data_IF_751198857482
#
_entry.id   IF_751198857482
#
_cell.length_a   1.000
_cell.length_b   1.000
_cell.length_c   1.000
_cell.angle_alpha   90.00
_cell.angle_beta   90.00
_cell.angle_gamma   90.00
#
_symmetry.space_group_name_H-M   'P 1'
#
loop_
_entity.id
_entity.type
_entity.pdbx_description
1 polymer ?
#
# COMPACT_ATOMS: atom_id res chain seq x y z
N UNK A 1 -9.70 18.14 -9.12
CA UNK A 1 -9.07 17.85 -7.62
C UNK A 1 -8.17 17.13 -8.24
N UNK A 2 -7.18 16.58 -7.71
CA UNK A 2 -6.50 15.25 -7.80
C UNK A 2 -6.30 14.86 -6.85
N UNK A 3 -6.81 13.32 -7.16
CA UNK A 3 -6.92 12.11 -5.70
C UNK A 3 -5.67 11.12 -5.78
N UNK A 4 -5.27 10.81 -5.13
CA UNK A 4 -4.19 9.90 -5.07
C UNK A 4 -4.35 8.86 -3.50
N UNK A 5 -3.60 7.58 -3.60
CA UNK A 5 -4.02 7.06 -2.80
C UNK A 5 -2.39 6.18 -2.60
N UNK A 6 -2.29 6.28 -1.10
CA UNK A 6 -0.40 5.43 -0.96
C UNK A 6 -0.85 4.65 -0.73
N UNK A 7 0.13 3.33 -1.65
CA UNK A 7 -0.12 1.99 -2.16
C UNK A 7 0.26 1.07 -0.58
N UNK A 8 0.84 1.81 0.62
CA UNK A 8 0.93 1.32 2.43
C UNK A 8 -0.12 0.82 2.81
N UNK A 9 -1.60 1.75 2.07
CA UNK A 9 -2.92 1.11 2.24
C UNK A 9 -2.94 -0.26 2.05
N UNK A 10 -2.68 -0.97 1.11
CA UNK A 10 -2.70 -2.41 0.99
C UNK A 10 -1.66 -3.76 1.68
N UNK A 11 -1.46 -3.16 2.49
CA UNK A 11 -0.42 -3.96 3.42
C UNK A 11 -1.49 -4.32 4.52
N UNK A 12 -0.45 -4.74 5.24
CA UNK A 12 -1.19 -5.97 6.22
C UNK A 12 -1.93 -5.07 7.53
N UNK A 13 -1.58 -3.75 7.27
CA UNK A 13 -2.07 -2.21 7.93
C UNK A 13 -2.41 -2.77 9.67
N UNK A 14 -1.55 -3.50 10.21
CA UNK A 14 -1.16 -3.91 11.23
C UNK A 14 -1.78 -3.15 12.53
N UNK A 15 -2.62 -2.56 13.10
CA UNK A 15 -2.53 -1.65 14.15
C UNK A 15 -2.09 -2.19 15.66
N UNK A 16 -1.86 -0.50 15.83
CA UNK A 16 -0.89 -0.59 17.26
C UNK A 16 -1.15 -1.98 18.32
N UNK A 17 -2.95 -1.78 18.53
CA UNK A 17 -3.40 -2.46 19.51
C UNK A 17 -4.07 -4.14 19.12
N UNK A 18 -3.72 -4.14 17.59
CA UNK A 18 -4.59 -5.92 17.78
C UNK A 18 -3.77 -5.91 16.14
N UNK A 19 -2.70 -7.10 16.22
CA UNK A 19 -1.61 -6.95 15.29
C UNK A 19 -2.24 -7.92 13.95
N UNK A 20 -2.62 -8.41 14.31
CA UNK A 20 -3.56 -9.64 13.26
C UNK A 20 -5.30 -9.25 12.86
N UNK A 21 -5.41 -8.58 13.13
CA UNK A 21 -6.87 -7.95 12.48
C UNK A 21 -7.28 -6.93 11.73
N UNK A 22 -6.29 -6.76 10.56
CA UNK A 22 -6.17 -6.33 9.24
C UNK A 22 -5.81 -6.70 8.06
N UNK A 23 -6.82 -7.24 7.61
CA UNK A 23 -6.68 -8.26 6.11
C UNK A 23 -5.72 -9.41 6.32
N UNK A 24 -5.79 -10.42 7.47
CA UNK A 24 -4.92 -11.91 7.93
C UNK A 24 -4.50 -12.13 6.40
N UNK A 25 -5.53 -12.29 5.23
CA UNK A 25 -4.91 -12.52 3.87
C UNK A 25 -3.75 -12.13 3.22
N UNK A 26 -3.31 -10.85 3.42
CA UNK A 26 -2.19 -9.81 3.57
C UNK A 26 -1.16 -10.03 4.22
N UNK A 27 -1.36 -10.66 5.46
CA UNK A 27 -0.56 -10.86 6.34
C UNK A 27 1.21 -11.13 6.28
N UNK A 28 2.15 -11.98 7.14
CA UNK A 28 3.31 -11.55 7.02
C UNK A 28 4.16 -11.89 5.83
N UNK A 29 3.65 -12.62 4.67
CA UNK A 29 4.43 -13.37 3.91
C UNK A 29 3.90 -11.66 3.03
N UNK A 30 5.07 -10.58 2.34
CA UNK A 30 4.39 -9.45 1.70
C UNK A 30 4.20 -9.74 -0.14
N UNK A 31 3.19 -9.25 -0.04
CA UNK A 31 2.87 -9.54 -1.75
C UNK A 31 4.26 -8.63 -2.34
N UNK A 32 4.65 -8.95 -3.48
CA UNK A 32 5.25 -8.21 -4.03
C UNK A 32 4.96 -7.01 -4.41
N UNK A 33 5.33 -5.65 -4.61
CA UNK A 33 5.03 -4.18 -4.69
C UNK A 33 4.08 -4.18 -5.92
N UNK A 34 4.95 -4.80 -6.87
CA UNK A 34 4.76 -4.88 -8.44
C UNK A 34 2.96 -5.56 -8.62
N UNK A 35 3.01 -6.58 -7.60
CA UNK A 35 1.25 -7.06 -7.26
C UNK A 35 1.00 -6.58 -6.71
N UNK A 36 0.77 -5.77 -5.98
CA UNK A 36 0.04 -4.62 -5.32
C UNK A 36 -0.77 -3.66 -6.16
N UNK A 37 0.68 -3.19 -6.52
CA UNK A 37 0.20 -1.48 -7.44
C UNK A 37 -0.98 -2.48 -8.44
N UNK A 38 -0.48 -3.66 -9.02
CA UNK A 38 -1.41 -4.14 -10.22
C UNK A 38 -3.02 -4.20 -9.59
N UNK A 39 -2.74 -4.90 -8.55
CA UNK A 39 -3.82 -5.02 -7.67
C UNK A 39 -4.92 -3.77 -7.56
N UNK A 40 -3.92 -2.84 -6.97
CA UNK A 40 -4.91 -1.42 -6.77
C UNK A 40 -4.95 -1.15 -8.09
N UNK A 41 -4.26 -0.94 -9.13
CA UNK A 41 -4.92 -0.28 -10.10
C UNK A 41 -5.91 -0.97 -10.50
N UNK A 42 -6.08 -2.24 -11.14
CA UNK A 42 -7.16 -2.75 -11.32
C UNK A 42 -8.49 -2.59 -10.46
N UNK A 43 -8.61 -2.29 -9.60
CA UNK A 43 -9.69 -2.09 -8.33
C UNK A 43 -10.30 -0.71 -8.46
N UNK A 44 -9.07 0.57 -8.79
CA UNK A 44 -8.98 1.68 -7.92
C UNK A 44 -9.03 2.98 -9.31
N UNK A 45 -8.21 2.55 -10.37
CA UNK A 45 -7.60 2.85 -11.32
C UNK A 45 -9.25 4.28 -11.83
N UNK A 46 -10.25 4.33 -12.26
CA UNK A 46 -11.48 4.90 -12.00
C UNK A 46 -11.66 6.04 -10.90
N UNK A 47 -10.96 5.80 -10.10
CA UNK A 47 -11.15 6.27 -8.70
C UNK A 47 -10.56 7.22 -8.41
N UNK A 48 -8.99 7.09 -9.13
CA UNK A 48 -7.79 7.40 -8.71
C UNK A 48 -7.26 8.63 -9.66
N UNK A 49 -5.71 9.47 -9.22
CA UNK A 49 -5.36 9.64 -10.56
C UNK A 49 -3.86 9.17 -10.79
N UNK A 50 -3.61 8.50 -9.30
CA UNK A 50 -2.35 7.93 -9.31
C UNK A 50 -1.83 7.40 -7.82
N UNK A 51 -1.06 6.15 -7.38
CA UNK A 51 -0.48 6.09 -6.22
C UNK A 51 0.65 6.84 -6.03
N UNK A 52 0.81 6.57 -4.30
CA UNK A 52 2.31 6.80 -3.47
C UNK A 52 3.50 5.67 -3.06
N UNK A 53 4.48 6.31 -3.03
CA UNK A 53 5.17 5.05 -2.79
C UNK A 53 6.24 5.82 -1.86
N UNK A 54 6.02 4.91 -0.48
CA UNK A 54 7.58 5.30 0.19
C UNK A 54 8.62 4.44 0.58
N UNK A 55 9.50 4.79 -0.24
CA UNK A 55 10.99 3.96 -0.06
C UNK A 55 11.87 4.63 1.04
N UNK A 56 12.46 3.61 1.98
CA UNK A 56 12.62 3.60 3.80
C UNK A 56 13.80 4.16 3.40
N UNK A 57 14.52 4.03 2.00
CA UNK A 57 15.99 4.62 2.20
C UNK A 57 15.74 5.97 1.69
N UNK A 58 15.11 6.52 1.00
CA UNK A 58 14.92 8.01 0.21
C UNK A 58 15.57 9.11 0.98
N UNK A 59 15.70 9.04 2.43
CA UNK A 59 15.64 9.96 3.47
C UNK A 59 17.22 10.11 3.80
N UNK A 60 18.23 9.43 2.81
CA UNK A 60 19.72 9.40 3.63
C UNK A 60 20.12 10.01 2.09
N UNK A 61 20.21 10.82 1.75
CA UNK A 61 20.53 11.21 0.49
C UNK A 61 20.47 12.84 -0.18
N UNK A 62 20.76 13.75 0.96
CA UNK A 62 20.91 15.17 0.80
C UNK A 62 21.64 15.54 1.52
#
# INVERSE_FOLDING_TARGET
MKTSLGIWAFGPMVPRFLPVAYQPAHGYDPEPVAAKVYRAGEGLGELIDGCGFHYPNAALGA
#
